data_IF_080622785751
#
_entry.id   IF_080622785751
#
_cell.length_a   1.000
_cell.length_b   1.000
_cell.length_c   1.000
_cell.angle_alpha   90.00
_cell.angle_beta   90.00
_cell.angle_gamma   90.00
#
_symmetry.space_group_name_H-M   'P 1'
#
loop_
_entity.id
_entity.type
_entity.pdbx_description
1 polymer ?
#
# COMPACT_ATOMS: atom_id res chain seq x y z
N UNK A 1 -10.49 24.22 12.47
CA UNK A 1 -10.08 22.72 11.75
C UNK A 1 -10.31 21.61 11.76
N UNK A 2 -10.85 20.65 10.85
CA UNK A 2 -11.67 19.76 11.37
C UNK A 2 -11.21 18.65 12.29
N UNK A 3 -11.43 17.45 12.73
CA UNK A 3 -11.29 16.20 13.37
C UNK A 3 -11.39 15.19 13.09
N UNK A 4 -10.59 14.63 12.26
CA UNK A 4 -10.63 13.12 12.11
C UNK A 4 -9.92 12.25 13.51
N UNK A 5 -11.00 10.77 13.10
CA UNK A 5 -10.68 9.95 14.23
C UNK A 5 -9.70 9.15 12.73
N UNK A 6 -8.28 8.73 13.29
CA UNK A 6 -7.60 7.67 12.61
C UNK A 6 -7.30 6.59 13.44
N UNK A 7 -7.40 5.05 12.87
CA UNK A 7 -6.83 3.54 13.55
C UNK A 7 -5.68 3.59 12.66
N UNK A 8 -4.78 3.10 13.70
CA UNK A 8 -3.44 2.51 13.00
C UNK A 8 -3.18 1.17 14.08
N UNK A 9 -2.77 0.12 13.19
CA UNK A 9 -2.31 -1.13 13.14
C UNK A 9 -0.86 -1.25 13.50
N UNK A 10 -0.56 -1.65 14.10
CA UNK A 10 0.80 -2.53 14.19
C UNK A 10 1.22 -3.83 14.85
N UNK A 11 1.24 -4.72 13.82
CA UNK A 11 1.38 -6.05 14.49
C UNK A 11 -0.12 -6.94 14.81
N UNK A 12 -0.92 -7.60 13.97
CA UNK A 12 -2.12 -8.10 14.60
C UNK A 12 -2.03 -8.42 15.67
N UNK A 13 -3.00 -8.75 16.91
CA UNK A 13 -4.63 -7.95 16.15
C UNK A 13 -4.15 -6.66 17.30
N UNK A 14 -3.26 -5.91 17.20
CA UNK A 14 -3.00 -4.29 18.04
C UNK A 14 -3.62 -3.46 17.16
N UNK A 15 -4.77 -2.59 17.42
CA UNK A 15 -4.74 -1.44 16.62
C UNK A 15 -5.68 -0.33 17.97
N UNK A 16 -4.88 0.87 17.44
CA UNK A 16 -5.14 2.37 18.15
C UNK A 16 -6.31 3.38 17.22
N UNK A 17 -6.94 3.68 18.22
CA UNK A 17 -7.82 4.95 17.69
C UNK A 17 -7.80 5.97 18.66
N UNK A 18 -7.37 6.80 17.47
CA UNK A 18 -7.25 8.66 18.06
C UNK A 18 -7.54 9.71 17.15
N UNK A 19 -7.99 10.21 17.62
CA UNK A 19 -8.75 11.75 17.35
C UNK A 19 -7.54 12.96 17.07
N UNK A 20 -7.18 13.29 15.52
CA UNK A 20 -6.05 14.44 15.66
C UNK A 20 -7.39 15.74 14.91
N UNK A 21 -6.52 16.97 15.08
CA UNK A 21 -7.29 18.18 14.52
C UNK A 21 -6.19 18.59 13.16
N UNK A 22 -6.49 18.18 12.06
CA UNK A 22 -6.19 18.34 10.78
C UNK A 22 -6.73 19.56 10.16
N UNK A 23 -5.83 19.75 8.88
CA UNK A 23 -6.64 20.46 7.67
C UNK A 23 -7.62 19.45 6.97
N UNK A 24 -6.59 18.28 6.76
CA UNK A 24 -7.10 17.61 5.49
C UNK A 24 -6.69 16.08 6.62
N UNK A 25 -7.16 14.94 5.79
CA UNK A 25 -6.78 13.38 5.70
C UNK A 25 -5.50 13.43 5.95
N UNK A 26 -4.58 13.72 5.04
CA UNK A 26 -3.66 13.06 5.38
C UNK A 26 -2.78 14.03 5.76
N UNK A 27 -2.77 14.96 6.46
CA UNK A 27 -2.58 15.52 7.68
C UNK A 27 -2.67 14.39 8.79
N UNK A 28 -3.83 14.18 9.05
CA UNK A 28 -4.78 12.96 9.95
C UNK A 28 -3.26 11.83 10.40
N UNK A 29 -3.47 11.41 9.12
CA UNK A 29 -2.73 10.19 8.59
C UNK A 29 -1.63 10.38 9.45
N UNK A 30 -0.78 11.34 9.04
CA UNK A 30 0.60 11.62 9.33
C UNK A 30 0.84 12.05 10.67
N UNK A 31 -0.17 12.84 11.31
CA UNK A 31 -0.02 12.96 12.44
C UNK A 31 0.09 11.78 13.71
N UNK A 32 -0.82 10.54 12.94
CA UNK A 32 -1.59 9.62 13.20
C UNK A 32 -0.11 8.41 13.07
N UNK A 33 0.91 8.51 12.21
CA UNK A 33 2.12 7.67 12.43
C UNK A 33 2.85 8.20 12.70
N UNK A 34 3.08 9.67 13.53
CA UNK A 34 4.32 10.05 14.35
C UNK A 34 3.61 10.06 15.33
N UNK A 35 2.81 9.71 16.04
CA UNK A 35 2.10 9.08 16.88
C UNK A 35 2.86 8.20 17.96
N UNK A 36 4.33 8.23 18.39
CA UNK A 36 5.16 7.21 19.28
C UNK A 36 4.25 6.62 20.30
N UNK A 37 3.40 7.08 20.54
CA UNK A 37 2.39 6.82 22.30
C UNK A 37 2.04 5.09 21.82
N UNK A 38 2.58 4.55 21.76
CA UNK A 38 2.45 2.89 21.88
C UNK A 38 2.77 2.40 23.47
N UNK A 39 2.26 3.01 24.40
CA UNK A 39 2.57 2.66 26.07
C UNK A 39 2.65 1.63 26.09
N UNK A 40 3.71 0.85 26.58
CA UNK A 40 4.27 -0.41 26.97
C UNK A 40 4.62 -2.18 25.97
N UNK A 41 4.51 -0.80 24.76
CA UNK A 41 4.93 -2.39 23.88
C UNK A 41 6.46 -2.23 23.88
N UNK A 42 7.22 -3.84 23.75
CA UNK A 42 8.51 -4.20 23.75
C UNK A 42 8.48 -3.93 22.35
N UNK A 43 9.39 -3.04 21.57
CA UNK A 43 9.88 -3.05 20.55
C UNK A 43 10.60 -4.08 19.97
N UNK A 44 10.18 -5.12 19.22
CA UNK A 44 10.91 -6.35 18.17
C UNK A 44 11.84 -5.19 16.89
N UNK A 45 12.35 -4.94 17.39
CA UNK A 45 13.05 -4.27 16.20
C UNK A 45 12.99 -4.94 15.05
N UNK A 46 13.63 -6.16 14.85
CA UNK A 46 14.13 -7.10 13.93
C UNK A 46 12.58 -8.18 13.16
N UNK A 47 11.35 -8.29 13.77
CA UNK A 47 10.10 -8.33 13.13
C UNK A 47 9.06 -7.15 12.96
N UNK A 48 9.72 -6.27 13.71
CA UNK A 48 8.41 -4.58 13.81
C UNK A 48 8.10 -4.74 11.83
N UNK A 49 6.58 -4.65 11.91
CA UNK A 49 6.36 -4.22 10.54
C UNK A 49 6.01 -2.84 10.97
N UNK A 50 5.67 -1.80 9.80
CA UNK A 50 5.50 -0.58 9.86
C UNK A 50 4.17 -0.20 10.34
N UNK A 51 4.02 0.80 11.02
CA UNK A 51 2.79 1.59 11.76
C UNK A 51 1.81 2.08 10.24
N UNK A 52 1.04 1.04 10.02
CA UNK A 52 -0.02 1.82 9.22
C UNK A 52 -1.76 2.07 9.44
N UNK A 53 -1.64 3.17 8.36
CA UNK A 53 -3.17 3.34 8.75
C UNK A 53 -4.12 2.11 7.82
N UNK A 54 -5.29 1.86 8.89
CA UNK A 54 -6.18 1.03 8.97
C UNK A 54 -7.79 1.19 8.39
N UNK A 55 -7.57 2.94 9.17
CA UNK A 55 -9.34 3.35 8.53
C UNK A 55 -9.33 5.06 8.97
N UNK A 56 -9.89 5.82 8.97
CA UNK A 56 -10.46 7.03 8.93
C UNK A 56 -11.93 7.70 8.93
N UNK A 57 -12.22 8.22 9.94
CA UNK A 57 -13.58 8.97 10.15
C UNK A 57 -13.40 10.16 10.33
N UNK A 58 -14.94 10.80 9.58
CA UNK A 58 -14.83 12.39 10.22
C UNK A 58 -15.63 12.29 11.52
N UNK A 59 -14.68 13.22 12.44
CA UNK A 59 -15.51 13.70 13.82
C UNK A 59 -14.32 13.01 14.44
N UNK A 60 -14.70 13.37 16.33
CA UNK A 60 -14.11 13.32 17.30
C UNK A 60 -14.76 11.13 17.68
N UNK A 61 -13.65 10.61 18.06
CA UNK A 61 -14.55 8.90 18.38
C UNK A 61 -15.21 8.56 17.85
N UNK A 62 -15.19 8.50 16.05
CA UNK A 62 -16.01 8.25 14.93
C UNK A 62 -15.74 7.04 14.48
N UNK A 63 -14.92 6.56 14.74
CA UNK A 63 -14.76 5.04 14.34
C UNK A 63 -15.25 4.02 14.65
N UNK A 64 -16.15 3.28 13.28
CA UNK A 64 -17.18 2.19 13.24
C UNK A 64 -18.13 2.96 13.51
N UNK A 65 -18.53 4.26 13.25
CA UNK A 65 -19.68 4.96 13.70
C UNK A 65 -20.27 6.37 12.93
N UNK A 66 -19.17 6.48 12.67
CA UNK A 66 -19.39 8.21 12.13
C UNK A 66 -19.00 7.76 10.13
N UNK A 67 -18.74 8.87 9.52
CA UNK A 67 -18.77 8.83 8.07
C UNK A 67 -17.16 8.85 7.74
N UNK A 68 -16.94 7.35 7.59
CA UNK A 68 -15.96 7.15 6.45
C UNK A 68 -15.20 7.69 5.88
N UNK A 69 -14.09 7.87 5.70
CA UNK A 69 -12.95 8.26 4.52
C UNK A 69 -12.10 7.72 3.84
N UNK A 70 -12.00 7.33 2.57
CA UNK A 70 -10.97 6.66 2.05
C UNK A 70 -9.71 6.76 2.68
N UNK A 71 -8.87 5.61 3.09
CA UNK A 71 -7.14 5.90 3.31
C UNK A 71 -6.96 6.37 2.31
N UNK A 72 -5.58 6.96 2.25
CA UNK A 72 -4.73 7.33 1.28
C UNK A 72 -3.97 6.27 1.10
N UNK A 73 -3.52 5.93 -0.41
CA UNK A 73 -2.79 4.97 -0.37
C UNK A 73 -1.26 4.93 -0.15
N UNK A 74 -0.99 6.30 -0.13
CA UNK A 74 0.52 6.66 1.08
C UNK A 74 0.55 6.12 2.39
N UNK A 75 -0.58 5.86 3.13
CA UNK A 75 -0.97 5.54 4.38
C UNK A 75 -0.99 4.08 4.87
N UNK A 76 -1.41 3.12 3.66
CA UNK A 76 -1.69 1.53 3.74
C UNK A 76 -0.40 0.76 3.94
N UNK A 77 -0.14 -0.53 4.49
CA UNK A 77 0.87 -1.16 4.66
C UNK A 77 1.59 -1.59 3.48
N UNK A 78 3.33 -0.83 3.26
CA UNK A 78 3.54 -1.07 2.31
C UNK A 78 3.98 -2.05 1.64
N UNK A 79 4.01 -3.11 2.56
CA UNK A 79 3.66 -4.71 1.74
C UNK A 79 2.81 -4.69 0.95
N UNK A 80 1.30 -4.46 1.30
CA UNK A 80 -0.22 -4.55 0.78
C UNK A 80 0.39 -3.42 -0.31
N UNK A 81 0.54 -2.35 -0.69
CA UNK A 81 0.60 -0.92 -1.49
C UNK A 81 1.70 -1.52 -2.15
N UNK A 82 2.75 -2.35 -2.26
CA UNK A 82 3.90 -2.94 -3.05
C UNK A 82 3.26 -4.10 -3.81
N UNK A 83 2.49 -5.09 -3.30
CA UNK A 83 1.74 -5.66 -4.21
C UNK A 83 0.68 -5.43 -5.03
N UNK A 84 0.48 -4.48 -4.56
CA UNK A 84 -1.09 -3.29 -5.54
C UNK A 84 -0.26 -2.82 -6.93
N UNK A 85 0.85 -1.97 -6.56
CA UNK A 85 1.70 -1.87 -7.67
C UNK A 85 2.27 -2.77 -8.30
N UNK A 86 2.83 -3.60 -7.91
CA UNK A 86 3.67 -4.80 -8.68
C UNK A 86 2.10 -5.77 -9.80
N UNK A 87 0.89 -5.83 -9.03
CA UNK A 87 0.15 -5.92 -10.58
C UNK A 87 -0.31 -5.36 -11.43
N UNK A 88 -0.14 -3.68 -11.09
CA UNK A 88 -0.28 -2.58 -12.03
C UNK A 88 1.03 -2.48 -12.98
N UNK A 89 1.96 -3.23 -12.77
CA UNK A 89 3.20 -3.06 -13.47
C UNK A 89 3.37 -4.38 -14.03
N UNK A 90 2.75 -5.63 -13.66
CA UNK A 90 2.91 -6.57 -14.61
C UNK A 90 1.24 -6.32 -15.83
N UNK A 91 0.70 -5.82 -15.68
CA UNK A 91 -0.25 -4.86 -16.47
C UNK A 91 0.02 -4.33 -17.81
N UNK A 92 1.11 -3.82 -17.35
CA UNK A 92 2.01 -2.50 -18.01
C UNK A 92 2.69 -3.71 -18.85
N UNK A 93 3.36 -4.40 -18.37
CA UNK A 93 4.30 -5.25 -18.79
C UNK A 93 3.59 -5.92 -20.23
N UNK A 94 2.77 -6.68 -19.86
CA UNK A 94 1.79 -7.67 -20.80
C UNK A 94 1.47 -6.85 -22.14
N UNK A 95 1.68 -5.33 -21.72
CA UNK A 95 1.02 -4.18 -23.26
C UNK A 95 2.24 -3.96 -23.60
N UNK A 96 3.61 -4.63 -23.84
CA UNK A 96 4.56 -4.02 -24.74
C UNK A 96 4.29 -3.11 -26.07
N UNK A 97 4.33 -1.90 -25.67
CA UNK A 97 4.57 -0.76 -26.73
C UNK A 97 6.33 -0.59 -26.91
N UNK A 98 6.71 0.28 -27.64
CA UNK A 98 7.59 1.09 -27.55
C UNK A 98 8.08 2.20 -27.24
N UNK A 99 8.40 2.34 -26.05
CA UNK A 99 8.54 3.36 -25.26
C UNK A 99 9.43 4.21 -25.43
N UNK A 100 9.84 4.32 -27.00
CA UNK A 100 10.97 5.09 -27.12
C UNK A 100 12.14 4.19 -27.74
N UNK A 101 11.96 2.91 -27.50
CA UNK A 101 12.91 2.06 -27.75
C UNK A 101 12.90 1.88 -29.26
N UNK A 102 13.95 1.66 -29.83
CA UNK A 102 14.58 1.44 -31.21
C UNK A 102 13.65 -0.09 -31.12
N UNK A 103 13.88 -0.70 -32.89
CA UNK A 103 13.24 -1.96 -33.04
C UNK A 103 14.39 -3.32 -32.24
N UNK A 104 15.63 -2.28 -32.74
CA UNK A 104 17.17 -3.25 -31.89
C UNK A 104 16.88 -3.63 -30.57
N UNK A 105 16.50 -2.31 -29.43
CA UNK A 105 16.33 -2.88 -28.35
C UNK A 105 14.95 -3.12 -27.38
N UNK A 106 14.35 -3.24 -28.63
CA UNK A 106 12.68 -3.59 -28.01
C UNK A 106 12.99 -5.35 -28.38
N UNK A 107 13.45 -5.70 -29.35
CA UNK A 107 13.98 -6.89 -29.56
C UNK A 107 14.66 -7.67 -28.34
N UNK A 108 16.02 -6.86 -27.97
CA UNK A 108 16.83 -6.91 -26.50
C UNK A 108 16.25 -6.86 -25.22
N UNK A 109 14.85 -5.92 -25.16
CA UNK A 109 14.56 -6.01 -24.15
C UNK A 109 13.34 -7.33 -24.08
N UNK A 110 12.55 -7.49 -25.07
CA UNK A 110 11.22 -8.31 -25.26
C UNK A 110 11.52 -9.98 -24.25
N UNK A 111 12.68 -10.69 -24.15
CA UNK A 111 13.22 -12.06 -23.45
C UNK A 111 13.13 -11.80 -22.11
N UNK A 112 13.35 -10.84 -21.65
CA UNK A 112 13.90 -10.25 -20.62
C UNK A 112 12.53 -10.13 -20.02
N UNK A 113 11.31 -8.88 -20.26
CA UNK A 113 9.78 -9.22 -20.42
C UNK A 113 9.30 -10.23 -19.94
N UNK A 114 8.99 -11.16 -21.15
CA UNK A 114 8.60 -12.23 -20.97
C UNK A 114 9.05 -13.50 -19.66
N UNK A 115 10.74 -13.40 -19.15
CA UNK A 115 10.95 -14.58 -17.91
C UNK A 115 10.63 -13.47 -16.64
N UNK A 116 10.30 -12.32 -16.86
CA UNK A 116 9.71 -11.49 -15.47
C UNK A 116 8.26 -12.16 -15.42
N UNK A 117 7.34 -11.94 -16.57
CA UNK A 117 5.95 -12.46 -16.50
C UNK A 117 5.84 -13.56 -16.18
N UNK A 118 6.82 -14.68 -16.49
CA UNK A 118 6.35 -16.24 -15.97
C UNK A 118 6.98 -15.85 -14.37
N UNK A 119 8.01 -15.35 -13.80
CA UNK A 119 7.91 -15.24 -12.49
C UNK A 119 6.44 -14.58 -11.83
N UNK A 120 6.24 -13.36 -12.39
CA UNK A 120 4.72 -12.82 -11.54
C UNK A 120 3.56 -13.89 -12.04
N UNK A 121 3.81 -14.32 -13.22
CA UNK A 121 2.18 -15.90 -12.92
C UNK A 121 2.90 -16.67 -12.11
N UNK A 122 3.71 -17.62 -11.44
CA UNK A 122 4.26 -18.03 -10.80
C UNK A 122 3.73 -17.50 -9.28
N UNK A 123 4.11 -16.02 -8.62
CA UNK A 123 3.36 -15.33 -7.67
C UNK A 123 2.22 -15.41 -7.09
N UNK A 124 1.37 -15.08 -8.77
CA UNK A 124 -0.32 -14.47 -8.63
C UNK A 124 -1.08 -16.26 -8.91
N UNK A 125 -0.15 -17.86 -9.18
CA UNK A 125 -0.91 -18.46 -9.37
C UNK A 125 -1.79 -18.74 -10.79
N UNK A 126 -1.43 -17.37 -11.62
CA UNK A 126 -2.26 -17.60 -12.95
C UNK A 126 -1.10 -18.33 -13.96
N UNK A 127 -2.15 -19.30 -14.42
CA UNK A 127 -1.20 -20.11 -15.43
C UNK A 127 -0.85 -19.41 -16.65
N UNK A 128 0.62 -19.86 -16.82
CA UNK A 128 1.14 -18.55 -17.95
C UNK A 128 0.52 -19.07 -19.31
N UNK A 129 -0.04 -17.47 -19.82
CA UNK A 129 -0.93 -18.00 -20.89
C UNK A 129 -0.11 -18.50 -22.32
N UNK A 130 -0.51 -19.95 -22.65
CA UNK A 130 0.05 -20.50 -23.60
C UNK A 130 0.52 -19.65 -24.87
N UNK A 131 1.21 -19.21 -25.62
CA UNK A 131 1.91 -18.57 -26.51
C UNK A 131 0.76 -19.57 -28.12
N UNK A 132 0.01 -18.62 -28.81
CA UNK A 132 -0.36 -19.81 -29.72
C UNK A 132 0.63 -20.55 -30.96
#
# INVERSE_FOLDING_TARGET
MPIYTVETTYHLPVYRQRSYKAATPEQACRLAIDDDRWGDAKEDVDTSSETYVTGIWKGRSAAYSGPEVPVPDAFGETVQRKAELFDNLVAILREPRPLGLSQHEFEQWLPRAVAVLAKADAITGSPAASAP
#
